data_IF_196355287634
#
_entry.id   IF_196355287634
#
_cell.length_a   1.000
_cell.length_b   1.000
_cell.length_c   1.000
_cell.angle_alpha   90.00
_cell.angle_beta   90.00
_cell.angle_gamma   90.00
#
_symmetry.space_group_name_H-M   'P 1'
#
loop_
_entity.id
_entity.type
_entity.pdbx_description
1 polymer ?
#
# COMPACT_ATOMS: atom_id res chain seq x y z
N UNK A 1 13.33 15.81 -5.81
CA UNK A 1 12.25 16.86 -5.71
C UNK A 1 11.04 16.65 -5.29
N UNK A 2 10.44 15.14 -6.16
CA UNK A 2 9.05 14.65 -5.34
C UNK A 2 9.69 13.95 -4.02
N UNK A 3 10.53 13.29 -3.86
CA UNK A 3 10.53 12.52 -2.73
C UNK A 3 10.93 13.20 -1.60
N UNK A 4 11.44 13.91 -1.68
CA UNK A 4 11.49 15.43 -0.18
C UNK A 4 10.28 16.00 -0.03
N UNK A 5 9.32 15.60 -0.54
CA UNK A 5 7.90 15.59 -0.39
C UNK A 5 7.29 15.26 0.69
N UNK A 6 7.94 13.55 0.90
CA UNK A 6 7.66 12.95 2.49
C UNK A 6 7.83 13.17 3.00
N UNK A 7 8.97 13.94 3.35
CA UNK A 7 9.49 14.25 4.41
C UNK A 7 9.49 15.71 5.38
N UNK A 8 8.79 16.20 4.64
CA UNK A 8 7.22 16.89 5.61
C UNK A 8 6.97 16.73 7.31
N UNK A 9 7.43 17.51 8.22
CA UNK A 9 6.82 17.99 9.56
C UNK A 9 5.35 18.44 9.56
N UNK A 10 5.22 19.44 9.07
CA UNK A 10 4.12 20.32 9.10
C UNK A 10 3.16 20.31 8.58
N UNK A 11 1.85 19.24 8.62
CA UNK A 11 0.68 19.16 7.21
C UNK A 11 0.47 20.14 6.47
N UNK A 12 0.72 21.16 6.86
CA UNK A 12 0.66 22.81 6.04
C UNK A 12 1.03 22.90 4.66
N UNK A 13 2.98 22.54 5.13
CA UNK A 13 3.90 22.72 4.49
C UNK A 13 3.75 21.72 3.34
N UNK A 14 3.69 20.12 4.00
CA UNK A 14 3.54 19.30 3.15
C UNK A 14 1.82 19.32 2.08
N UNK A 15 1.17 19.62 2.53
CA UNK A 15 0.08 20.29 1.29
C UNK A 15 0.32 20.96 0.18
N UNK A 16 1.31 22.69 0.74
CA UNK A 16 1.52 23.50 -0.13
C UNK A 16 2.79 22.89 -1.34
N UNK A 17 3.26 22.06 -0.75
CA UNK A 17 4.40 21.02 -1.60
C UNK A 17 3.70 20.01 -2.40
N UNK A 18 2.82 19.14 -1.94
CA UNK A 18 2.02 18.47 -2.84
C UNK A 18 1.16 18.99 -3.73
N UNK A 19 0.43 20.48 -3.60
CA UNK A 19 -0.10 20.88 -4.45
C UNK A 19 0.61 22.07 -5.46
N UNK A 20 1.47 22.27 -5.26
CA UNK A 20 3.00 23.26 -6.19
C UNK A 20 3.22 21.79 -7.18
N UNK A 21 3.72 20.70 -6.79
CA UNK A 21 3.67 19.64 -7.49
C UNK A 21 2.70 18.60 -8.67
N UNK A 22 1.58 19.20 -7.50
CA UNK A 22 0.54 18.73 -8.61
C UNK A 22 0.30 19.26 -9.74
N UNK A 23 0.53 20.89 -9.32
CA UNK A 23 0.24 21.91 -10.62
C UNK A 23 1.28 21.55 -11.40
N UNK A 24 2.59 21.47 -11.28
CA UNK A 24 3.15 21.08 -12.17
C UNK A 24 2.92 19.82 -12.92
N UNK A 25 2.53 18.48 -12.61
CA UNK A 25 2.45 17.59 -12.84
C UNK A 25 1.27 17.57 -14.13
N UNK A 26 0.41 18.11 -14.30
CA UNK A 26 -0.65 18.37 -14.54
C UNK A 26 -0.52 19.05 -15.84
N UNK A 27 0.43 20.17 -15.97
CA UNK A 27 1.07 20.49 -17.00
C UNK A 27 2.20 20.26 -17.47
N UNK A 28 2.51 19.29 -17.32
CA UNK A 28 3.43 18.30 -17.94
C UNK A 28 2.86 17.54 -19.08
N UNK A 29 3.45 17.73 -20.17
CA UNK A 29 3.29 17.43 -21.70
C UNK A 29 3.11 15.45 -21.64
N UNK A 30 3.45 15.00 -20.53
CA UNK A 30 3.46 13.80 -20.19
C UNK A 30 1.75 13.00 -19.57
N UNK A 31 1.36 11.95 -20.54
CA UNK A 31 0.26 11.73 -19.91
C UNK A 31 0.02 11.02 -18.85
N UNK A 32 1.15 9.84 -18.70
CA UNK A 32 1.33 9.00 -17.43
C UNK A 32 1.87 9.66 -16.23
N UNK A 33 2.52 11.31 -16.50
CA UNK A 33 2.32 12.24 -15.13
C UNK A 33 1.65 12.47 -14.99
N UNK A 34 0.33 13.10 -15.68
CA UNK A 34 -1.25 13.44 -15.87
C UNK A 34 -2.24 12.32 -14.51
N UNK A 35 -1.92 11.31 -15.14
CA UNK A 35 -2.30 10.02 -14.75
C UNK A 35 -1.99 10.04 -13.39
N UNK A 36 -0.58 9.50 -12.78
CA UNK A 36 -0.49 9.91 -11.69
C UNK A 36 -0.90 11.08 -10.62
N UNK A 37 -0.66 12.60 -10.76
CA UNK A 37 -1.35 13.46 -10.38
C UNK A 37 -2.37 13.36 -10.31
N UNK A 38 -3.45 12.67 -10.98
CA UNK A 38 -5.22 12.33 -10.57
C UNK A 38 -5.22 11.35 -9.90
N UNK A 39 -4.45 10.27 -9.82
CA UNK A 39 -4.67 9.78 -8.61
C UNK A 39 -4.07 10.08 -7.28
N UNK A 40 -3.13 11.08 -7.17
CA UNK A 40 -2.40 11.47 -6.10
C UNK A 40 -3.19 12.69 -5.36
N UNK A 41 -3.74 13.35 -6.28
CA UNK A 41 -5.10 14.95 -6.03
C UNK A 41 -6.62 13.46 -5.64
N UNK A 42 -6.42 12.75 -5.99
CA UNK A 42 -7.85 11.69 -5.11
C UNK A 42 -7.46 11.53 -3.80
N UNK A 43 -6.73 11.02 -3.78
CA UNK A 43 -5.91 10.38 -2.63
C UNK A 43 -5.32 11.37 -1.25
N UNK A 44 -5.05 12.93 -2.30
CA UNK A 44 -4.15 13.66 -0.91
C UNK A 44 -4.63 13.65 0.05
N UNK A 45 -5.45 13.54 1.15
CA UNK A 45 -5.73 13.77 2.01
C UNK A 45 -5.41 12.38 2.94
N UNK A 46 -4.93 11.58 2.11
CA UNK A 46 -4.28 10.12 2.84
C UNK A 46 -2.68 10.25 2.84
N UNK A 47 -2.42 10.63 2.09
CA UNK A 47 -0.78 10.94 1.63
C UNK A 47 -0.51 12.01 2.53
N UNK A 48 -1.24 13.03 2.74
CA UNK A 48 -0.55 14.46 3.77
C UNK A 48 -0.80 13.64 5.49
N UNK A 49 -1.76 12.69 5.48
CA UNK A 49 -1.99 11.84 7.15
C UNK A 49 -0.62 11.23 7.23
N UNK A 50 0.00 10.23 5.92
CA UNK A 50 0.99 9.51 6.21
C UNK A 50 2.24 9.97 6.25
N UNK A 51 2.50 11.21 5.38
CA UNK A 51 3.72 12.36 5.86
C UNK A 51 3.29 12.40 7.26
N UNK A 52 2.57 13.36 7.56
CA UNK A 52 2.65 13.39 9.19
C UNK A 52 2.48 12.82 10.15
N UNK A 53 2.07 11.75 10.25
CA UNK A 53 2.26 10.34 10.99
C UNK A 53 3.25 9.61 10.72
N UNK A 54 4.27 9.62 9.70
CA UNK A 54 5.20 8.96 9.27
C UNK A 54 5.29 7.60 9.04
N UNK A 55 3.97 6.75 8.62
CA UNK A 55 3.17 5.86 8.43
C UNK A 55 4.54 5.13 7.49
N UNK A 56 4.95 4.23 7.28
CA UNK A 56 5.52 3.40 5.99
C UNK A 56 4.52 2.44 5.71
N UNK A 57 4.79 1.91 4.21
CA UNK A 57 4.11 0.78 4.02
C UNK A 57 4.87 -0.34 4.05
N UNK A 58 5.19 -0.79 4.89
CA UNK A 58 6.10 -1.81 5.27
C UNK A 58 5.51 -2.61 5.24
N UNK A 59 4.72 -2.57 6.38
CA UNK A 59 3.87 -3.78 6.94
C UNK A 59 2.96 -4.24 5.99
N UNK A 60 2.02 -3.62 5.26
CA UNK A 60 1.09 -3.78 3.76
C UNK A 60 2.57 -4.54 3.03
N UNK A 61 3.38 -4.59 2.59
CA UNK A 61 4.30 -5.06 1.72
C UNK A 61 4.75 -6.10 2.41
N UNK A 62 5.01 -6.46 3.86
CA UNK A 62 5.48 -7.71 4.18
C UNK A 62 4.17 -8.73 4.60
N UNK A 63 2.77 -8.09 4.10
CA UNK A 63 1.40 -8.69 4.59
C UNK A 63 1.31 -9.32 2.83
N UNK A 64 1.56 -8.80 1.77
CA UNK A 64 1.59 -8.61 -0.13
C UNK A 64 2.29 -9.54 -0.19
N UNK A 65 3.61 -9.83 0.65
CA UNK A 65 4.46 -10.63 0.13
C UNK A 65 4.67 -12.17 0.58
N UNK A 66 3.98 -12.26 1.85
CA UNK A 66 3.14 -13.82 2.28
C UNK A 66 2.31 -13.85 1.68
N UNK A 67 1.53 -13.19 1.01
CA UNK A 67 0.28 -13.85 0.26
C UNK A 67 0.66 -13.70 -1.14
N UNK A 68 1.85 -13.08 -2.22
CA UNK A 68 2.24 -13.79 -3.06
C UNK A 68 3.10 -14.93 -3.07
N UNK A 69 3.61 -14.94 -1.54
CA UNK A 69 4.55 -16.56 -1.40
C UNK A 69 3.56 -17.48 -1.42
N UNK A 70 1.94 -17.47 -0.90
CA UNK A 70 1.34 -18.42 -0.62
C UNK A 70 1.26 -18.81 -2.08
N UNK A 71 0.84 -17.90 -3.09
CA UNK A 71 0.50 -18.37 -4.71
C UNK A 71 1.81 -18.91 -5.33
N UNK A 72 3.15 -18.46 -5.18
CA UNK A 72 3.88 -19.26 -5.36
C UNK A 72 4.01 -20.71 -5.21
N UNK A 73 3.87 -20.74 -4.00
CA UNK A 73 4.16 -22.22 -3.35
C UNK A 73 3.55 -23.15 -4.06
N UNK A 74 2.11 -22.69 -4.20
CA UNK A 74 0.91 -23.50 -4.69
C UNK A 74 0.53 -23.48 -6.30
N UNK A 75 1.96 -23.09 -6.79
CA UNK A 75 1.66 -22.77 -8.54
C UNK A 75 0.56 -22.43 -8.96
N UNK A 76 -0.11 -21.15 -7.95
CA UNK A 76 -1.04 -21.04 -8.51
C UNK A 76 -2.76 -21.64 -8.08
N UNK A 77 -3.72 -20.82 -8.65
CA UNK A 77 -5.29 -21.47 -7.61
C UNK A 77 -6.35 -21.29 -8.78
N UNK A 78 -6.66 -22.67 -9.08
CA UNK A 78 -7.46 -22.58 -9.92
C UNK A 78 -9.08 -21.57 -9.48
N UNK A 79 -9.31 -21.40 -8.50
CA UNK A 79 -10.58 -20.73 -8.02
C UNK A 79 -10.16 -19.25 -6.77
N UNK A 80 -10.53 -18.61 -6.86
CA UNK A 80 -10.12 -17.07 -6.20
C UNK A 80 -10.73 -17.38 -4.73
N UNK A 81 -11.88 -18.41 -4.35
CA UNK A 81 -12.39 -18.93 -3.17
C UNK A 81 -11.39 -19.67 -2.85
N UNK A 82 -10.49 -20.73 -3.48
CA UNK A 82 -9.39 -21.57 -2.66
C UNK A 82 -7.91 -20.37 -2.52
N UNK A 83 -7.88 -19.45 -3.28
CA UNK A 83 -6.92 -18.88 -2.94
C UNK A 83 -7.40 -17.85 -1.37
N UNK A 84 -8.49 -16.98 -1.45
CA UNK A 84 -8.72 -16.40 -0.11
C UNK A 84 -8.69 -17.41 1.37
N UNK A 85 -9.12 -18.66 0.93
CA UNK A 85 -8.59 -19.44 2.08
C UNK A 85 -7.72 -19.63 2.32
N UNK A 86 -7.10 -20.10 1.73
CA UNK A 86 -5.73 -20.47 1.63
C UNK A 86 -4.90 -19.09 2.44
N UNK A 87 -5.31 -17.69 2.27
CA UNK A 87 -4.96 -16.41 2.69
C UNK A 87 -5.35 -16.40 4.27
N UNK A 88 -6.86 -16.52 4.33
CA UNK A 88 -6.98 -16.43 5.95
C UNK A 88 -6.53 -18.35 6.49
N UNK A 89 -6.59 -18.98 6.11
CA UNK A 89 -5.93 -19.85 6.61
C UNK A 89 -4.06 -20.37 7.30
N UNK A 90 -3.30 -19.31 6.71
CA UNK A 90 -2.15 -19.17 6.65
C UNK A 90 -1.79 -17.88 7.29
N UNK A 91 -2.32 -17.07 6.97
CA UNK A 91 -2.41 -15.27 8.01
C UNK A 91 -3.26 -15.26 8.60
N UNK A 92 -4.48 -15.60 8.73
CA UNK A 92 -5.85 -15.50 9.94
C UNK A 92 -5.22 -15.97 10.89
N UNK A 93 -4.62 -16.51 11.26
CA UNK A 93 -4.42 -17.34 12.75
C UNK A 93 -5.49 -18.20 13.07
N UNK A 94 -5.46 -19.14 11.98
CA UNK A 94 -6.06 -20.25 12.20
C UNK A 94 -5.39 -21.41 13.00
N UNK A 95 -5.07 -22.28 14.26
CA UNK A 95 -4.72 -23.21 14.56
C UNK A 95 -5.35 -24.44 13.85
N UNK A 96 -4.67 -25.55 13.23
CA UNK A 96 -4.36 -26.65 12.42
C UNK A 96 -4.59 -27.72 13.89
N UNK A 97 -4.44 -27.42 14.74
CA UNK A 97 -4.51 -28.88 15.69
C UNK A 97 -5.60 -28.14 16.51
N UNK A 98 -6.41 -29.49 17.38
CA UNK A 98 -7.33 -29.10 18.28
C UNK A 98 -6.78 -29.01 19.35
N UNK A 99 -7.54 -28.44 20.63
CA UNK A 99 -7.23 -27.31 21.74
C UNK A 99 -6.64 -28.85 22.41
N UNK A 100 -5.50 -28.99 22.93
CA UNK A 100 -4.99 -30.19 23.83
C UNK A 100 -3.75 -31.05 22.86
N UNK A 101 -3.78 -31.08 21.54
CA UNK A 101 -2.73 -31.52 20.98
C UNK A 101 -1.79 -30.56 20.76
N UNK A 102 -0.77 -30.88 21.96
CA UNK A 102 0.73 -30.23 22.26
C UNK A 102 1.57 -30.17 20.97
N UNK A 103 2.35 -28.92 20.79
CA UNK A 103 3.05 -28.72 19.50
C UNK A 103 4.53 -29.48 19.53
#
# INVERSE_FOLDING_TARGET
>A
LAMSLWHYVSKTWARKGWEQWLSWAVRSRLDPVKEVAKTIKEHLWGILNAVVLKVSNGPAEGINSRIKMIKVRSRGFRNKKRFANAIYFHLGGLDLYPEGAAR
#
